data_IF_616173729397
#
_entry.id   IF_616173729397
#
_cell.length_a   1.000
_cell.length_b   1.000
_cell.length_c   1.000
_cell.angle_alpha   90.00
_cell.angle_beta   90.00
_cell.angle_gamma   90.00
#
_symmetry.space_group_name_H-M   'P 1'
#
loop_
_entity.id
_entity.type
_entity.pdbx_description
1 polymer ?
#
# COMPACT_ATOMS: atom_id res chain seq x y z
N UNK A 1 29.85 -19.09 -2.85
CA UNK A 1 29.74 -18.91 -1.69
C UNK A 1 29.56 -18.17 -1.92
N UNK A 2 29.66 -18.52 -2.11
CA UNK A 2 28.83 -17.65 -2.02
C UNK A 2 28.63 -17.05 -2.26
N UNK A 3 29.51 -17.35 -2.92
CA UNK A 3 28.99 -16.37 -2.11
C UNK A 3 28.94 -15.76 -2.69
N UNK A 4 29.54 -15.60 -3.17
CA UNK A 4 28.67 -14.71 -2.76
C UNK A 4 28.20 -14.09 -3.25
N UNK A 5 28.99 -14.43 -3.32
CA UNK A 5 28.12 -13.38 -3.48
C UNK A 5 28.05 -12.94 -3.62
N UNK A 6 27.93 -12.84 -3.97
CA UNK A 6 27.32 -11.85 -3.31
C UNK A 6 27.47 -10.74 -4.14
N UNK A 7 27.41 -11.62 -4.02
CA UNK A 7 26.55 -10.39 -3.76
C UNK A 7 26.17 -9.79 -3.73
N UNK A 8 26.70 -10.15 -4.43
CA UNK A 8 25.42 -9.03 -4.08
C UNK A 8 25.31 -8.51 -4.13
N UNK A 9 25.39 -8.80 -3.70
CA UNK A 9 24.72 -7.79 -4.36
C UNK A 9 24.87 -7.06 -4.48
N UNK A 10 24.77 -7.14 -4.55
CA UNK A 10 24.41 -6.76 -4.53
C UNK A 10 24.28 -6.29 -4.90
N UNK A 11 24.33 -6.22 -4.89
CA UNK A 11 23.50 -5.11 -4.95
C UNK A 11 23.04 -5.12 -4.97
N UNK A 12 23.32 -4.80 -5.24
CA UNK A 12 23.01 -4.55 -5.31
C UNK A 12 22.97 -4.41 -5.15
N UNK A 13 22.71 -3.74 -5.17
CA UNK A 13 22.22 -3.14 -5.34
C UNK A 13 21.79 -3.01 -5.09
N UNK A 14 22.59 -2.74 -5.47
CA UNK A 14 21.83 -1.85 -5.66
C UNK A 14 21.58 -1.59 -5.69
N UNK A 15 21.62 -1.71 -5.55
CA UNK A 15 21.59 -0.83 -5.30
C UNK A 15 20.65 -0.39 -5.93
N UNK A 16 21.11 -0.56 -5.56
CA UNK A 16 20.75 -0.35 -5.88
C UNK A 16 20.28 0.65 -6.13
N UNK A 17 20.24 0.75 -6.05
CA UNK A 17 20.17 1.62 -6.08
C UNK A 17 19.52 1.94 -6.34
N UNK A 18 19.59 1.68 -6.40
CA UNK A 18 19.03 2.39 -6.23
C UNK A 18 18.26 2.66 -6.20
N UNK A 19 18.02 2.53 -6.25
CA UNK A 19 17.10 3.14 -5.72
C UNK A 19 16.85 3.50 -5.90
N UNK A 20 16.75 3.33 -5.92
CA UNK A 20 16.17 3.80 -5.66
C UNK A 20 15.40 4.17 -5.74
N UNK A 21 15.70 4.15 -5.76
CA UNK A 21 14.68 4.04 -6.07
C UNK A 21 14.67 4.54 -5.16
N UNK A 22 14.53 4.49 -5.42
CA UNK A 22 13.99 4.81 -5.32
C UNK A 22 13.57 5.18 -5.08
N UNK A 23 13.75 4.42 -5.00
CA UNK A 23 12.86 5.52 -4.82
C UNK A 23 12.01 6.23 -5.30
N UNK A 24 11.88 6.39 -5.53
CA UNK A 24 11.18 7.26 -5.59
C UNK A 24 10.13 6.94 -4.65
N UNK A 25 10.12 7.00 -3.81
CA UNK A 25 9.75 7.44 -3.17
C UNK A 25 8.16 8.39 -3.13
N UNK A 26 6.93 7.71 -3.18
CA UNK A 26 5.38 8.43 -2.91
C UNK A 26 5.69 9.45 -1.47
N UNK A 27 7.15 8.87 -0.99
CA UNK A 27 7.06 9.72 0.83
C UNK A 27 5.91 9.09 1.86
N UNK A 28 5.78 7.87 1.07
CA UNK A 28 4.79 6.81 2.04
C UNK A 28 5.47 5.37 1.59
N UNK A 29 6.81 4.68 2.48
CA UNK A 29 6.97 3.83 2.27
C UNK A 29 6.65 2.82 2.34
N UNK A 30 5.41 2.56 3.37
CA UNK A 30 4.30 1.29 3.15
C UNK A 30 3.70 0.94 2.12
N UNK A 31 3.46 2.28 1.54
CA UNK A 31 2.62 2.06 0.30
C UNK A 31 3.72 1.69 -1.05
N UNK A 32 4.85 1.63 -1.07
CA UNK A 32 5.93 1.73 -1.82
C UNK A 32 6.10 0.10 -2.02
N UNK A 33 6.32 -0.20 -0.72
CA UNK A 33 6.28 -1.78 -0.29
C UNK A 33 5.17 -2.40 -1.02
N UNK A 34 3.91 -2.17 -1.00
CA UNK A 34 2.41 -2.58 -1.43
C UNK A 34 2.49 -2.78 -2.80
N UNK A 35 3.10 -1.82 -3.01
CA UNK A 35 3.16 -1.83 -5.13
C UNK A 35 4.16 -2.61 -5.73
N UNK A 36 4.87 -3.09 -4.68
CA UNK A 36 6.16 -3.92 -5.29
C UNK A 36 5.72 -5.23 -4.77
N UNK A 37 4.49 -5.87 -4.02
CA UNK A 37 3.77 -7.31 -4.05
C UNK A 37 2.82 -7.55 -4.43
N UNK A 38 2.57 -8.68 -4.91
CA UNK A 38 1.54 -9.09 -5.96
C UNK A 38 0.14 -8.97 -5.15
N UNK A 39 -1.07 -9.08 -5.92
CA UNK A 39 -2.04 -9.09 -5.60
C UNK A 39 -2.04 -9.85 -4.41
N UNK A 40 -2.34 -10.74 -4.14
CA UNK A 40 -2.30 -11.82 -3.35
C UNK A 40 -1.55 -11.24 -2.14
N UNK A 41 -0.38 -10.59 -1.92
CA UNK A 41 -0.02 -10.36 -0.81
C UNK A 41 -0.62 -8.92 -0.34
N UNK A 42 -0.63 -8.47 -1.33
CA UNK A 42 -1.68 -7.17 -1.20
C UNK A 42 -2.75 -7.19 -0.03
N UNK A 43 -3.32 -8.09 -0.72
CA UNK A 43 -4.64 -8.45 -0.45
C UNK A 43 -4.34 -8.35 0.90
N UNK A 44 -3.34 -9.59 1.96
CA UNK A 44 -3.20 -10.13 2.75
C UNK A 44 -2.75 -9.03 4.04
N UNK A 45 -1.81 -7.97 3.45
CA UNK A 45 -1.38 -7.33 4.07
C UNK A 45 -2.53 -5.74 4.55
N UNK A 46 -3.26 -5.85 3.56
CA UNK A 46 -4.64 -4.43 3.48
C UNK A 46 -5.27 -5.25 4.70
N UNK A 47 -6.14 -6.39 4.79
CA UNK A 47 -6.38 -7.07 5.28
C UNK A 47 -6.41 -7.53 6.77
N UNK A 48 -5.25 -7.10 7.46
CA UNK A 48 -4.65 -7.61 8.20
C UNK A 48 -5.33 -7.29 9.95
N UNK A 49 -5.70 -6.27 9.73
CA UNK A 49 -6.58 -5.81 10.64
C UNK A 49 -8.04 -5.72 10.83
N UNK A 50 -8.50 -6.22 9.51
CA UNK A 50 -9.80 -6.37 9.35
C UNK A 50 -10.20 -7.76 9.84
N UNK A 51 -10.74 -8.14 10.62
CA UNK A 51 -11.47 -9.19 11.41
C UNK A 51 -12.27 -9.98 10.33
N UNK A 52 -12.22 -11.21 10.16
CA UNK A 52 -13.35 -11.82 9.18
C UNK A 52 -13.25 -11.61 7.92
N UNK A 53 -12.47 -10.90 7.17
CA UNK A 53 -12.02 -10.20 5.69
C UNK A 53 -10.99 -11.10 5.32
N UNK A 54 -11.35 -11.90 3.86
CA UNK A 54 -10.55 -12.43 3.23
C UNK A 54 -10.18 -11.41 2.05
N UNK A 55 -9.55 -10.80 1.79
CA UNK A 55 -9.54 -10.14 0.93
C UNK A 55 -9.18 -10.13 -0.77
N UNK A 56 -9.56 -9.45 -1.57
CA UNK A 56 -9.59 -9.93 -2.75
C UNK A 56 -9.53 -8.21 -3.39
N UNK A 57 -9.35 -8.23 -4.79
CA UNK A 57 -9.23 -7.14 -6.17
C UNK A 57 -8.74 -5.83 -4.95
N UNK A 58 -7.24 -5.64 -4.20
CA UNK A 58 -6.73 -4.94 -3.86
C UNK A 58 -6.50 -3.67 -5.22
N UNK A 59 -7.24 -2.35 -4.54
CA UNK A 59 -6.64 -1.00 -5.45
C UNK A 59 -5.89 -0.05 -4.73
N UNK A 60 -4.96 0.61 -5.30
CA UNK A 60 -4.47 1.53 -4.73
C UNK A 60 -4.85 2.91 -5.62
N UNK A 61 -5.53 3.65 -4.43
CA UNK A 61 -6.41 4.48 -4.78
C UNK A 61 -4.90 5.86 -5.01
N UNK A 62 -4.37 5.71 -4.53
CA UNK A 62 -2.77 7.08 -5.02
C UNK A 62 -2.01 7.41 -3.01
N UNK A 63 -1.79 8.70 -3.84
CA UNK A 63 -0.89 9.18 -1.98
C UNK A 63 -1.31 10.75 -2.25
N UNK A 64 -1.88 11.44 -1.25
CA UNK A 64 -1.89 12.87 -0.79
C UNK A 64 -0.64 13.70 -1.12
N UNK A 65 -1.04 14.50 -2.02
CA UNK A 65 0.54 15.24 -1.80
C UNK A 65 0.47 16.91 -1.41
N UNK A 66 -0.76 17.10 -1.04
CA UNK A 66 -1.01 18.31 -0.19
C UNK A 66 -1.79 18.82 0.75
N UNK A 67 -1.74 19.12 1.98
CA UNK A 67 -2.76 19.40 3.30
C UNK A 67 -2.21 18.68 4.03
N UNK A 68 -2.94 18.58 4.98
CA UNK A 68 -2.31 18.07 6.22
C UNK A 68 -2.30 16.02 6.15
N UNK A 69 -2.67 15.89 5.06
CA UNK A 69 -2.60 14.58 4.55
C UNK A 69 -1.65 14.07 3.99
N UNK A 70 -0.42 14.86 3.77
CA UNK A 70 0.52 14.66 2.62
C UNK A 70 1.38 13.23 3.16
N UNK A 71 1.37 12.55 1.88
CA UNK A 71 2.25 11.39 2.28
C UNK A 71 1.18 10.37 2.88
N UNK A 72 -0.13 10.81 2.83
CA UNK A 72 -0.92 9.63 3.77
C UNK A 72 -1.67 8.20 2.04
N UNK A 73 -1.17 7.25 2.24
CA UNK A 73 -1.58 6.45 1.16
C UNK A 73 -3.01 5.85 1.24
N UNK A 74 -3.97 5.83 -0.06
CA UNK A 74 -5.12 5.38 0.40
C UNK A 74 -5.28 3.58 -0.77
N UNK A 75 -5.67 2.79 -0.05
CA UNK A 75 -6.13 1.51 -0.78
C UNK A 75 -7.40 1.20 -0.29
N UNK A 76 -8.11 0.62 -1.51
CA UNK A 76 -9.60 -0.24 -1.33
C UNK A 76 -9.49 -1.49 -1.41
N UNK A 77 -10.01 -2.19 -0.95
CA UNK A 77 -9.88 -3.89 -0.80
C UNK A 77 -11.45 -4.58 -0.44
N UNK A 78 -11.77 -5.43 -0.88
CA UNK A 78 -12.85 -5.72 -0.80
C UNK A 78 -12.75 -7.22 -0.31
N UNK A 79 -13.65 -7.36 0.83
CA UNK A 79 -13.75 -8.44 1.52
C UNK A 79 -14.46 -10.21 0.50
N UNK A 80 -14.31 -11.30 0.60
CA UNK A 80 -14.94 -12.29 -0.45
C UNK A 80 -16.34 -11.92 0.49
N UNK A 81 -16.95 -11.82 1.45
CA UNK A 81 -18.21 -11.93 2.01
C UNK A 81 -19.31 -10.51 1.35
N UNK A 82 -18.51 -9.87 0.21
CA UNK A 82 -19.45 -8.76 -0.11
C UNK A 82 -18.69 -7.20 0.86
N UNK A 83 -18.30 -7.50 1.87
CA UNK A 83 -17.77 -5.85 2.61
C UNK A 83 -16.67 -5.48 1.62
N UNK A 84 -16.63 -4.00 1.29
CA UNK A 84 -15.84 -3.42 1.24
C UNK A 84 -14.92 -1.88 2.12
N UNK A 85 -13.70 -2.03 1.97
CA UNK A 85 -13.06 -0.94 3.14
C UNK A 85 -11.97 -0.10 2.28
N UNK A 86 -11.90 1.10 2.74
CA UNK A 86 -11.20 2.44 2.07
C UNK A 86 -9.99 1.92 3.50
N UNK A 87 -8.11 1.56 3.32
CA UNK A 87 -7.34 1.56 3.85
C UNK A 87 -6.28 2.81 4.00
N UNK A 88 -6.16 3.76 4.97
CA UNK A 88 -5.73 4.83 5.04
C UNK A 88 -3.58 4.35 5.74
N UNK A 89 -3.12 4.95 4.87
CA UNK A 89 -1.24 4.45 5.38
C UNK A 89 -0.88 5.66 5.76
N UNK A 90 -0.62 5.94 7.02
CA UNK A 90 0.43 7.25 6.95
C UNK A 90 1.85 6.85 6.76
N UNK A 91 2.75 7.80 6.73
CA UNK A 91 3.91 7.78 5.96
C UNK A 91 4.75 7.58 7.08
N UNK A 92 4.22 7.22 8.64
CA UNK A 92 5.22 6.41 9.60
C UNK A 92 4.40 5.03 9.63
N UNK A 93 3.52 4.41 8.58
CA UNK A 93 3.32 3.09 8.24
C UNK A 93 2.26 3.01 8.89
N UNK A 94 1.58 3.52 10.03
CA UNK A 94 0.20 3.56 10.57
C UNK A 94 -1.02 3.09 9.62
N UNK A 95 -1.54 1.93 9.47
CA UNK A 95 -2.74 1.63 8.94
C UNK A 95 -4.33 1.77 9.25
N UNK A 96 -5.20 2.49 9.10
CA UNK A 96 -6.36 2.06 9.73
C UNK A 96 -7.62 2.04 8.16
N UNK A 97 -8.39 1.50 8.62
CA UNK A 97 -9.51 0.84 7.95
C UNK A 97 -10.58 1.63 8.54
N UNK A 98 -11.68 1.96 6.99
CA UNK A 98 -12.75 2.50 7.16
C UNK A 98 -13.92 1.48 6.10
N UNK A 99 -15.24 1.54 6.27
CA UNK A 99 -15.83 1.00 5.45
C UNK A 99 -15.75 2.06 4.22
N UNK A 100 -16.24 1.18 2.96
CA UNK A 100 -16.34 2.12 1.98
C UNK A 100 -17.45 3.27 1.89
N UNK A 101 -18.77 2.64 2.70
CA UNK A 101 -19.83 3.43 3.30
C UNK A 101 -19.45 4.82 4.08
N UNK A 102 -18.68 4.78 4.68
CA UNK A 102 -18.29 5.95 5.16
C UNK A 102 -17.62 6.88 5.04
N UNK A 103 -17.17 6.77 3.48
CA UNK A 103 -16.85 7.90 2.61
C UNK A 103 -17.69 8.40 1.91
N UNK A 104 -18.94 8.27 1.79
CA UNK A 104 -19.91 8.97 1.24
C UNK A 104 -20.22 10.42 1.97
N UNK A 105 -19.93 10.92 0.56
CA UNK A 105 -20.43 12.45 1.02
C UNK A 105 -19.33 12.80 1.19
N UNK A 106 -18.10 12.33 1.32
CA UNK A 106 -16.76 13.21 1.50
C UNK A 106 -15.89 13.44 0.23
N UNK A 107 -16.34 13.00 -0.97
CA UNK A 107 -15.45 13.38 -1.68
C UNK A 107 -14.83 12.42 -2.21
N UNK A 108 -15.02 11.17 -1.85
CA UNK A 108 -13.65 10.22 -2.06
C UNK A 108 -14.67 9.01 -2.12
N UNK A 109 -13.95 8.42 -3.16
CA UNK A 109 -14.51 6.94 -3.42
C UNK A 109 -13.99 5.66 -3.29
N UNK A 110 -14.13 4.52 -2.99
CA UNK A 110 -13.62 2.90 -2.89
C UNK A 110 -13.36 3.14 -4.49
N UNK A 111 -12.15 2.03 -5.12
CA UNK A 111 -11.87 1.79 -6.30
C UNK A 111 -11.82 2.79 -7.41
N UNK A 112 -11.26 4.24 -6.50
CA UNK A 112 -11.10 5.15 -7.77
C UNK A 112 -9.91 5.77 -7.55
N UNK A 113 -9.57 6.12 -8.53
CA UNK A 113 -7.81 7.24 -8.09
C UNK A 113 -8.30 8.37 -7.90
N UNK A 114 -7.35 8.94 -7.07
CA UNK A 114 -7.23 10.49 -6.82
C UNK A 114 -7.42 11.13 -8.43
#
# INVERSE_FOLDING_TARGET
MRRGILLLAALMVAGSGLGALAAGGSGNSANDSLLAMSPDQQAKMLTKGIKGCDGESPFPMGVTTTGKAKGYAYWSIRCKDGRSFAIQITPKSQASAAECKALEGSGKECFKKF
#
